data_IF_644017842036
#
_entry.id   IF_644017842036
#
_cell.length_a   1.000
_cell.length_b   1.000
_cell.length_c   1.000
_cell.angle_alpha   90.00
_cell.angle_beta   90.00
_cell.angle_gamma   90.00
#
_symmetry.space_group_name_H-M   'P 1'
#
loop_
_entity.id
_entity.type
_entity.pdbx_description
1 polymer ?
#
# COMPACT_ATOMS: atom_id res chain seq x y z
N UNK A 1 15.97 28.00 15.22
CA UNK A 1 15.65 27.66 13.90
C UNK A 1 17.36 26.37 14.10
N UNK A 2 18.49 26.99 13.96
CA UNK A 2 19.73 26.17 13.88
C UNK A 2 19.47 24.96 14.60
N UNK A 3 19.54 25.15 15.96
CA UNK A 3 19.26 24.02 16.95
C UNK A 3 18.83 23.16 16.32
N UNK A 4 17.57 23.43 15.92
CA UNK A 4 16.49 22.40 15.16
C UNK A 4 16.87 21.69 14.15
N UNK A 5 17.63 22.32 12.68
CA UNK A 5 17.97 21.75 11.90
C UNK A 5 19.36 20.86 12.36
N UNK A 6 20.07 21.40 13.06
CA UNK A 6 21.14 20.27 13.60
C UNK A 6 20.62 18.47 14.16
N UNK A 7 19.65 18.89 15.00
CA UNK A 7 18.84 18.50 15.59
C UNK A 7 17.96 17.15 14.81
N UNK A 8 17.62 17.56 13.48
CA UNK A 8 16.97 17.00 12.40
C UNK A 8 17.88 16.16 10.96
N UNK A 9 19.18 16.80 11.52
CA UNK A 9 20.26 16.66 10.19
C UNK A 9 21.48 16.33 11.18
N UNK A 10 21.86 15.16 11.88
CA UNK A 10 23.30 14.60 13.06
C UNK A 10 23.89 14.49 12.16
N UNK A 11 24.27 13.92 10.91
CA UNK A 11 24.99 14.10 9.91
C UNK A 11 25.83 14.83 9.62
N UNK A 12 25.34 16.33 9.59
CA UNK A 12 26.26 17.19 9.73
C UNK A 12 27.37 17.47 10.65
N UNK A 13 27.06 16.62 11.64
CA UNK A 13 28.10 16.83 12.97
C UNK A 13 28.54 15.09 12.88
N UNK A 14 28.44 14.62 11.66
CA UNK A 14 29.46 13.18 11.69
C UNK A 14 28.70 12.27 12.72
N UNK A 15 27.47 12.53 13.44
CA UNK A 15 26.57 11.36 13.80
C UNK A 15 25.78 10.49 12.84
N UNK A 16 25.84 9.17 13.17
CA UNK A 16 24.78 8.16 12.64
C UNK A 16 23.35 8.51 13.10
N UNK A 17 22.81 8.15 12.26
CA UNK A 17 20.96 8.36 12.14
C UNK A 17 20.76 6.49 12.33
N UNK A 18 19.91 6.52 13.38
CA UNK A 18 18.90 5.35 13.39
C UNK A 18 17.85 4.89 12.73
N UNK A 19 17.95 4.40 11.53
CA UNK A 19 17.19 3.90 10.52
C UNK A 19 16.47 2.45 10.47
N UNK A 20 16.12 2.00 11.49
CA UNK A 20 15.96 1.14 11.87
C UNK A 20 15.47 -0.38 10.90
N UNK A 21 14.94 -1.37 10.65
CA UNK A 21 14.93 -2.22 9.96
C UNK A 21 14.54 -2.13 8.30
N UNK A 22 15.89 -2.16 7.61
CA UNK A 22 16.00 -1.95 6.15
C UNK A 22 14.85 -2.43 5.50
N UNK A 23 14.10 -1.69 4.56
CA UNK A 23 12.97 -1.83 3.39
C UNK A 23 13.60 -2.13 1.87
N UNK A 24 14.49 -3.15 1.55
CA UNK A 24 14.93 -3.60 0.79
C UNK A 24 14.63 -2.98 -0.89
N UNK A 25 12.93 -3.58 -0.96
CA UNK A 25 12.08 -3.31 -2.28
C UNK A 25 12.46 -1.68 -2.60
N UNK A 26 12.18 -1.01 -1.33
CA UNK A 26 12.31 0.62 -1.69
C UNK A 26 13.67 1.20 -2.19
N UNK A 27 14.69 0.74 -0.96
CA UNK A 27 15.72 0.93 -1.26
C UNK A 27 16.61 0.20 -2.87
N UNK A 28 16.18 -0.48 -3.47
CA UNK A 28 17.07 -1.27 -4.60
C UNK A 28 16.11 0.07 -5.59
N UNK A 29 15.50 0.59 -5.76
CA UNK A 29 14.72 1.81 -6.51
C UNK A 29 15.97 3.27 -6.38
N UNK A 30 16.61 3.27 -5.50
CA UNK A 30 16.97 4.66 -5.14
C UNK A 30 17.71 4.79 -6.02
N UNK A 31 18.46 4.59 -6.89
CA UNK A 31 19.65 4.68 -8.37
C UNK A 31 18.23 5.24 -9.16
N UNK A 32 17.21 4.49 -9.39
CA UNK A 32 16.16 5.02 -10.80
C UNK A 32 15.61 6.23 -10.20
N UNK A 33 15.51 6.58 -8.53
CA UNK A 33 14.48 7.75 -8.13
C UNK A 33 15.89 8.85 -8.24
N UNK A 34 17.24 8.74 -8.06
CA UNK A 34 18.19 9.99 -8.20
C UNK A 34 18.19 10.01 -9.64
N UNK A 35 18.07 9.31 -10.71
CA UNK A 35 18.49 9.71 -12.39
C UNK A 35 17.16 10.61 -12.52
N UNK A 36 16.28 11.08 -12.19
CA UNK A 36 14.70 11.14 -12.30
C UNK A 36 14.97 12.98 -11.80
N UNK A 37 14.40 13.81 -12.64
CA UNK A 37 14.48 14.98 -12.21
C UNK A 37 13.45 15.11 -11.55
N UNK A 38 12.23 14.52 -11.89
CA UNK A 38 10.72 14.73 -10.70
C UNK A 38 10.82 14.45 -9.39
N UNK A 39 10.02 14.84 -8.52
CA UNK A 39 9.85 15.00 -7.43
C UNK A 39 9.59 13.72 -7.08
N UNK A 40 10.19 13.16 -6.05
CA UNK A 40 9.60 11.37 -5.34
C UNK A 40 8.68 11.69 -4.35
N UNK A 41 7.37 11.14 -4.55
CA UNK A 41 6.22 11.42 -3.21
C UNK A 41 6.14 10.09 -2.60
N UNK A 42 6.34 9.77 -1.50
CA UNK A 42 6.07 8.62 -1.17
C UNK A 42 4.66 8.67 0.15
N UNK A 43 3.57 8.49 -0.44
CA UNK A 43 2.79 8.30 0.51
C UNK A 43 1.91 7.29 1.08
N UNK A 44 1.15 6.90 2.10
CA UNK A 44 0.60 5.35 2.95
C UNK A 44 -0.42 6.06 4.06
N UNK A 45 -0.60 4.86 4.41
CA UNK A 45 -1.32 5.11 5.56
C UNK A 45 -0.23 5.58 6.93
N UNK A 46 -0.86 6.15 8.12
CA UNK A 46 0.17 6.30 9.19
C UNK A 46 0.41 5.24 9.93
N UNK A 47 2.19 5.40 9.96
CA UNK A 47 2.92 4.33 10.88
C UNK A 47 3.35 3.11 9.98
N UNK A 48 3.16 3.70 8.74
CA UNK A 48 3.52 2.21 7.60
C UNK A 48 5.19 2.17 7.10
N UNK A 49 6.26 3.66 7.97
CA UNK A 49 7.55 3.76 7.73
C UNK A 49 8.12 4.14 6.51
N UNK A 50 7.00 5.63 6.17
CA UNK A 50 7.33 7.04 5.15
C UNK A 50 8.87 7.59 5.56
N UNK A 51 8.22 7.89 7.30
CA UNK A 51 9.95 8.69 7.73
C UNK A 51 11.09 7.75 7.49
N UNK A 52 10.75 6.55 8.48
CA UNK A 52 12.10 5.40 8.64
C UNK A 52 12.57 5.42 6.96
N UNK A 53 11.61 5.18 5.64
CA UNK A 53 12.17 4.96 4.58
C UNK A 53 13.41 6.30 3.90
N UNK A 54 12.48 7.70 4.37
CA UNK A 54 13.46 8.91 3.50
C UNK A 54 14.75 8.89 4.97
N UNK A 55 14.77 8.50 5.80
CA UNK A 55 16.24 8.06 6.95
C UNK A 55 16.88 7.00 5.98
N UNK A 56 16.34 6.19 5.43
CA UNK A 56 17.11 4.62 5.16
C UNK A 56 17.60 5.22 3.62
N UNK A 57 16.90 6.29 2.73
CA UNK A 57 17.17 6.75 1.78
C UNK A 57 18.47 7.90 2.04
N UNK A 58 18.46 8.59 2.99
CA UNK A 58 19.63 9.31 3.51
C UNK A 58 20.68 8.76 4.28
N UNK A 59 21.14 7.75 4.65
CA UNK A 59 22.11 6.97 5.08
C UNK A 59 22.43 5.81 3.64
N UNK A 60 22.35 6.01 2.49
CA UNK A 60 22.16 5.25 1.50
C UNK A 60 22.94 5.82 0.89
N UNK A 61 22.67 7.35 0.61
CA UNK A 61 23.15 8.43 -0.42
C UNK A 61 24.32 9.33 0.77
N UNK A 62 24.85 9.27 2.10
CA UNK A 62 25.77 9.35 3.21
C UNK A 62 26.76 8.16 2.72
N UNK A 63 26.08 6.87 2.40
CA UNK A 63 27.53 5.73 1.66
C UNK A 63 27.69 6.15 0.00
N UNK A 64 27.67 7.04 0.08
CA UNK A 64 28.48 7.41 -1.57
C UNK A 64 29.27 8.80 -1.84
N UNK A 65 29.63 8.95 -2.56
CA UNK A 65 30.11 10.29 -3.22
C UNK A 65 29.58 11.95 -2.19
N UNK A 66 28.42 11.83 -1.83
CA UNK A 66 27.42 12.38 -1.75
C UNK A 66 28.11 13.34 -0.54
N UNK A 67 28.40 14.77 -0.49
CA UNK A 67 28.57 15.11 1.10
C UNK A 67 27.18 15.54 2.02
N UNK A 68 27.36 15.10 3.24
CA UNK A 68 26.50 15.39 3.81
C UNK A 68 25.86 15.99 4.26
N UNK A 69 26.80 17.93 3.95
CA UNK A 69 26.24 19.12 4.05
C UNK A 69 25.38 19.39 2.73
N UNK A 70 25.33 18.15 1.58
CA UNK A 70 24.67 18.32 0.46
C UNK A 70 23.32 17.86 0.55
N UNK A 71 23.00 17.20 1.88
CA UNK A 71 21.41 16.12 2.28
C UNK A 71 20.93 17.31 3.20
N UNK A 72 19.79 17.48 3.12
CA UNK A 72 19.15 18.40 4.04
C UNK A 72 17.63 17.76 4.26
N UNK A 73 17.07 17.36 5.83
CA UNK A 73 15.94 16.61 5.88
C UNK A 73 15.38 17.84 6.69
N UNK A 74 14.11 17.81 6.56
CA UNK A 74 12.67 18.77 7.25
C UNK A 74 11.79 17.55 7.57
N UNK A 75 11.16 17.67 8.91
CA UNK A 75 9.90 17.56 9.86
C UNK A 75 9.17 18.70 9.59
N UNK A 76 8.23 18.55 8.51
CA UNK A 76 7.40 20.14 8.41
C UNK A 76 6.12 19.89 9.43
N UNK A 77 6.11 18.99 10.33
CA UNK A 77 4.87 19.19 11.29
C UNK A 77 5.95 19.45 12.57
N UNK A 78 6.98 19.64 12.76
CA UNK A 78 7.79 20.10 13.52
C UNK A 78 7.29 21.55 14.26
N UNK A 79 6.97 21.68 15.26
CA UNK A 79 6.24 23.07 15.96
C UNK A 79 6.96 24.18 15.70
N UNK A 80 8.69 24.18 15.38
CA UNK A 80 9.51 25.26 15.66
C UNK A 80 9.77 25.55 13.84
N UNK A 81 9.14 24.62 12.96
CA UNK A 81 9.54 25.21 11.30
C UNK A 81 8.08 25.44 11.51
N UNK A 82 6.94 25.52 11.84
CA UNK A 82 5.67 25.51 11.21
C UNK A 82 5.30 27.15 10.91
N UNK A 83 4.84 26.78 9.44
CA UNK A 83 4.85 28.48 8.82
C UNK A 83 6.07 28.95 8.29
N UNK A 84 6.89 28.29 8.06
CA UNK A 84 8.06 29.02 7.45
C UNK A 84 7.77 28.23 6.22
N UNK A 85 8.26 29.51 5.13
CA UNK A 85 8.30 28.64 3.72
C UNK A 85 9.37 27.86 3.38
N UNK A 86 9.17 26.39 2.51
CA UNK A 86 10.21 25.43 2.70
C UNK A 86 11.40 26.30 1.41
N UNK A 87 11.07 27.17 0.74
CA UNK A 87 11.81 28.10 -0.38
C UNK A 87 12.89 28.88 0.95
N UNK A 88 12.34 29.27 2.23
CA UNK A 88 13.24 29.87 3.10
C UNK A 88 14.17 28.77 3.69
N UNK A 89 14.02 28.03 4.16
CA UNK A 89 14.39 26.31 4.58
C UNK A 89 15.66 26.42 3.29
N UNK A 90 15.23 26.12 2.22
CA UNK A 90 16.41 26.01 1.71
C UNK A 90 17.29 27.28 1.06
N UNK A 91 16.89 27.97 1.51
CA UNK A 91 17.90 29.41 0.94
C UNK A 91 18.68 29.85 2.89
N UNK A 92 18.31 29.38 3.70
CA UNK A 92 18.99 28.94 4.81
C UNK A 92 20.16 28.12 4.85
N UNK A 93 19.69 26.84 4.48
CA UNK A 93 20.92 25.96 4.28
C UNK A 93 21.25 26.15 3.21
N UNK A 94 21.54 27.13 2.10
CA UNK A 94 22.75 27.22 1.11
C UNK A 94 23.59 27.98 1.57
N UNK A 95 23.04 29.19 2.31
CA UNK A 95 23.79 30.73 3.31
C UNK A 95 23.99 29.71 4.11
N UNK A 96 24.21 28.83 5.14
CA UNK A 96 24.77 27.84 6.17
C UNK A 96 26.05 27.07 5.60
N UNK A 97 26.17 26.93 4.49
CA UNK A 97 27.10 26.09 3.95
C UNK A 97 28.05 26.41 2.74
N UNK A 98 27.39 28.03 2.75
CA UNK A 98 28.23 28.88 1.33
C UNK A 98 27.89 28.01 0.25
N UNK A 99 26.72 27.10 0.04
CA UNK A 99 26.56 26.51 -0.95
C UNK A 99 26.17 27.70 -2.89
N UNK A 100 26.53 27.32 -3.52
CA UNK A 100 25.82 28.15 -5.43
C UNK A 100 24.54 27.92 -5.28
N UNK A 101 23.73 28.39 -5.95
CA UNK A 101 22.66 27.76 -6.83
C UNK A 101 22.62 26.81 -7.94
N UNK A 102 23.56 26.86 -8.48
CA UNK A 102 23.84 25.40 -9.29
C UNK A 102 24.16 23.94 -8.31
N UNK A 103 24.23 24.48 -7.53
CA UNK A 103 25.09 23.25 -6.58
C UNK A 103 23.86 22.47 -6.18
N UNK A 104 23.81 20.83 -6.73
CA UNK A 104 23.03 20.07 -6.71
C UNK A 104 22.94 19.60 -5.23
N UNK A 105 21.24 19.75 -4.68
CA UNK A 105 21.24 19.54 -3.02
C UNK A 105 19.92 18.40 -3.38
N UNK A 106 19.75 17.58 -1.98
CA UNK A 106 19.38 16.53 -1.67
C UNK A 106 18.13 16.72 -0.62
N UNK A 107 16.80 17.37 -1.09
CA UNK A 107 16.18 17.77 -0.15
C UNK A 107 14.78 17.07 0.60
N UNK A 108 15.10 16.16 1.41
CA UNK A 108 13.74 15.26 2.45
C UNK A 108 12.70 15.75 2.83
N UNK A 109 11.71 16.04 2.19
CA UNK A 109 10.63 16.86 3.19
C UNK A 109 9.83 15.69 3.92
N UNK A 110 9.35 15.88 5.51
CA UNK A 110 8.43 14.83 6.08
C UNK A 110 7.37 15.59 6.18
N UNK A 111 5.93 14.58 5.81
CA UNK A 111 4.71 15.86 6.34
C UNK A 111 4.69 16.95 5.15
N UNK A 112 4.73 16.85 4.26
CA UNK A 112 5.04 17.48 3.23
C UNK A 112 3.82 19.12 3.52
N UNK A 113 2.45 18.21 3.72
CA UNK A 113 0.93 18.80 3.55
C UNK A 113 0.96 19.84 4.89
N UNK A 114 1.82 19.77 5.67
CA UNK A 114 1.60 20.38 7.08
C UNK A 114 2.51 22.10 7.05
N UNK A 115 3.27 22.13 5.89
CA UNK A 115 3.26 23.50 4.78
C UNK A 115 2.14 24.15 4.35
N UNK A 116 1.87 25.13 4.51
CA UNK A 116 0.97 26.25 3.53
C UNK A 116 1.13 26.25 2.40
N UNK A 117 0.55 25.97 1.53
CA UNK A 117 0.83 26.34 0.18
C UNK A 117 2.02 25.42 -0.91
N UNK A 118 2.25 24.02 -0.05
CA UNK A 118 3.42 22.93 -0.20
C UNK A 118 3.27 22.97 -2.05
N UNK A 119 2.27 23.08 -2.58
CA UNK A 119 2.38 22.49 -4.22
C UNK A 119 2.96 23.83 -5.21
N UNK A 120 2.62 24.97 -4.70
CA UNK A 120 3.35 26.12 -5.15
C UNK A 120 4.59 26.21 -4.96
N UNK A 121 5.07 25.74 -3.64
CA UNK A 121 6.19 26.25 -3.16
C UNK A 121 7.44 24.49 -4.05
N UNK A 122 7.23 23.52 -3.98
CA UNK A 122 7.61 22.38 -4.27
C UNK A 122 7.70 22.72 -5.87
N UNK A 123 6.82 23.42 -6.74
CA UNK A 123 6.72 23.65 -8.37
C UNK A 123 7.68 24.65 -8.22
N UNK A 124 8.07 25.66 -7.68
CA UNK A 124 8.94 26.97 -7.91
C UNK A 124 10.41 26.21 -7.37
N UNK A 125 10.15 25.33 -6.45
CA UNK A 125 11.98 25.04 -6.20
C UNK A 125 12.24 23.69 -7.05
N UNK A 126 11.39 23.10 -7.66
CA UNK A 126 11.50 22.12 -8.92
C UNK A 126 12.01 22.88 -10.24
N UNK A 127 11.21 24.07 -10.33
CA UNK A 127 11.58 25.15 -11.84
C UNK A 127 12.99 25.61 -11.34
N UNK A 128 12.88 26.21 -10.26
CA UNK A 128 14.21 27.33 -10.06
C UNK A 128 15.45 27.32 -9.21
N UNK A 129 15.58 25.52 -9.04
CA UNK A 129 16.29 25.41 -8.31
C UNK A 129 17.27 24.19 -8.73
N UNK A 130 18.36 23.99 -8.21
CA UNK A 130 19.25 22.34 -8.65
C UNK A 130 19.07 21.52 -7.84
N UNK A 131 18.12 20.75 -7.43
CA UNK A 131 17.55 20.04 -6.18
C UNK A 131 16.61 18.86 -6.80
N UNK A 132 17.40 17.70 -6.23
CA UNK A 132 16.44 16.23 -5.81
C UNK A 132 15.57 15.90 -5.20
N UNK A 133 14.56 16.11 -4.98
CA UNK A 133 13.32 16.39 -3.65
C UNK A 133 12.59 14.99 -3.60
N UNK A 134 12.78 14.45 -2.02
CA UNK A 134 11.88 13.76 -1.78
C UNK A 134 10.83 14.39 -0.47
N UNK A 135 9.74 13.92 -0.77
CA UNK A 135 8.42 14.20 -0.07
C UNK A 135 7.66 12.93 0.63
N UNK A 136 7.67 12.53 2.26
CA UNK A 136 6.36 12.38 2.59
C UNK A 136 4.68 12.91 2.64
N UNK A 137 3.52 12.39 2.48
CA UNK A 137 2.81 13.04 2.92
C UNK A 137 1.59 12.19 3.19
N UNK A 138 0.55 12.09 3.97
CA UNK A 138 -0.35 11.66 4.39
C UNK A 138 -1.55 11.46 3.13
N UNK A 139 -2.19 10.59 2.63
CA UNK A 139 -2.60 10.63 1.58
C UNK A 139 -3.42 11.54 0.72
N UNK A 140 -4.40 12.10 2.11
CA UNK A 140 -5.79 12.87 1.62
C UNK A 140 -5.24 14.24 0.88
N UNK A 141 -4.28 15.02 1.40
CA UNK A 141 -3.91 15.79 1.18
C UNK A 141 -3.07 16.17 -0.08
N UNK A 142 -2.18 14.98 -0.36
CA UNK A 142 -1.46 15.04 -1.87
C UNK A 142 -2.22 14.28 -3.26
N UNK A 143 -2.86 13.27 -2.78
CA UNK A 143 -3.83 12.86 -3.76
C UNK A 143 -5.32 13.72 -3.87
N UNK A 144 -5.79 14.23 -3.32
CA UNK A 144 -6.95 15.68 -3.37
C UNK A 144 -6.89 16.13 -4.25
N UNK A 145 -5.39 17.13 -4.33
CA UNK A 145 -4.54 17.79 -5.53
C UNK A 145 -3.68 17.40 -6.33
N UNK A 146 -4.20 16.68 -7.02
CA UNK A 146 -3.42 15.91 -8.33
C UNK A 146 -4.17 16.85 -9.33
N UNK A 147 -4.57 17.30 -9.67
CA UNK A 147 -5.15 18.31 -10.69
C UNK A 147 -4.26 19.29 -10.32
N UNK A 148 -3.42 19.32 -9.64
CA UNK A 148 -2.85 20.71 -9.29
C UNK A 148 -1.01 21.50 -9.72
N UNK A 149 -0.64 21.51 -9.51
CA UNK A 149 0.57 22.70 -9.90
C UNK A 149 2.22 21.52 -10.05
N UNK A 150 1.63 20.44 -9.56
CA UNK A 150 2.65 19.47 -9.44
C UNK A 150 2.37 18.58 -10.62
N UNK A 151 1.47 18.48 -11.89
CA UNK A 151 1.22 17.65 -13.13
C UNK A 151 2.42 17.83 -13.81
N UNK A 152 2.89 16.79 -13.88
CA UNK A 152 4.39 16.37 -14.67
C UNK A 152 5.49 16.21 -14.13
N UNK A 153 5.66 17.08 -13.02
CA UNK A 153 6.42 17.27 -11.93
C UNK A 153 6.92 16.22 -10.73
N UNK A 154 5.96 15.43 -10.27
CA UNK A 154 6.11 14.24 -9.34
C UNK A 154 5.83 13.10 -9.86
N UNK A 155 6.37 12.30 -9.20
CA UNK A 155 5.92 10.30 -9.14
C UNK A 155 5.60 10.09 -7.97
N UNK A 156 4.62 9.67 -7.76
CA UNK A 156 4.02 8.86 -6.50
C UNK A 156 4.16 7.44 -6.43
N UNK A 157 4.65 7.28 -5.28
CA UNK A 157 5.15 5.82 -4.84
C UNK A 157 4.48 5.36 -3.53
N UNK A 158 3.47 4.69 -3.28
CA UNK A 158 2.62 4.09 -2.42
C UNK A 158 3.34 3.16 -0.91
N UNK A 159 3.89 3.71 -0.35
CA UNK A 159 4.44 2.96 1.07
C UNK A 159 3.44 2.14 1.84
N UNK A 160 3.25 0.88 1.17
CA UNK A 160 2.62 -0.30 1.56
C UNK A 160 2.58 -0.66 3.12
N UNK A 161 1.80 -1.20 3.87
CA UNK A 161 2.38 -2.14 5.61
C UNK A 161 3.23 -3.13 4.86
N UNK A 162 4.20 -4.00 6.04
CA UNK A 162 4.61 -4.87 5.34
C UNK A 162 4.40 -6.24 3.89
N UNK A 163 5.47 -6.25 3.42
CA UNK A 163 5.15 -7.35 2.83
C UNK A 163 5.46 -8.78 3.14
N UNK A 164 4.59 -9.78 3.09
CA UNK A 164 5.01 -11.30 3.63
C UNK A 164 6.93 -10.85 3.59
N UNK A 165 7.42 -11.11 2.33
CA UNK A 165 8.73 -11.02 2.17
C UNK A 165 9.55 -10.21 3.35
N UNK A 166 8.94 -8.92 3.54
CA UNK A 166 9.25 -7.91 4.80
C UNK A 166 9.16 -8.44 5.71
N UNK A 167 7.66 -8.56 6.49
CA UNK A 167 7.30 -9.53 7.40
C UNK A 167 8.63 -10.70 8.04
N UNK A 168 8.80 -11.56 7.15
CA UNK A 168 9.52 -12.30 7.19
C UNK A 168 11.48 -11.79 7.72
N UNK A 169 11.53 -10.91 6.94
CA UNK A 169 12.60 -10.39 7.51
C UNK A 169 12.89 -9.31 8.98
N UNK A 170 11.83 -8.99 9.23
CA UNK A 170 11.68 -8.26 10.40
C UNK A 170 11.06 -9.10 11.75
N UNK A 171 11.13 -10.40 11.74
CA UNK A 171 10.94 -11.51 12.41
C UNK A 171 12.00 -12.21 12.52
N UNK A 172 13.46 -11.85 11.67
CA UNK A 172 14.50 -12.64 11.87
C UNK A 172 15.11 -12.83 10.46
N UNK A 173 14.65 -13.06 9.51
CA UNK A 173 14.86 -13.80 8.28
C UNK A 173 13.86 -14.66 7.85
N UNK A 174 14.58 -15.24 6.78
CA UNK A 174 14.09 -16.44 6.25
C UNK A 174 14.29 -17.85 6.97
N UNK A 175 13.55 -19.15 6.82
CA UNK A 175 13.98 -20.10 7.77
C UNK A 175 15.12 -20.92 6.56
N UNK A 176 16.00 -21.83 7.39
CA UNK A 176 16.79 -22.79 6.54
C UNK A 176 15.70 -23.25 5.59
N UNK A 177 16.45 -23.32 4.52
CA UNK A 177 15.93 -24.55 3.30
C UNK A 177 15.34 -26.29 3.73
N UNK A 178 15.87 -26.60 5.18
CA UNK A 178 15.34 -27.81 5.33
C UNK A 178 14.10 -27.59 6.66
N UNK A 179 14.13 -26.22 6.66
CA UNK A 179 12.70 -25.88 7.27
C UNK A 179 11.61 -25.37 6.66
N UNK A 180 11.46 -25.40 5.15
CA UNK A 180 10.84 -24.48 4.75
C UNK A 180 9.11 -24.83 4.84
N UNK A 181 8.50 -26.32 5.69
CA UNK A 181 7.48 -25.88 6.27
C UNK A 181 6.96 -24.93 7.63
N UNK A 182 7.94 -24.08 7.72
CA UNK A 182 7.86 -22.70 8.96
C UNK A 182 7.43 -21.77 8.15
N UNK A 183 7.20 -21.61 6.52
CA UNK A 183 7.06 -20.56 5.74
C UNK A 183 5.05 -20.84 5.89
N UNK A 184 4.71 -21.93 6.12
CA UNK A 184 2.90 -21.73 6.02
C UNK A 184 2.79 -21.29 7.37
N UNK A 185 3.32 -21.42 8.85
CA UNK A 185 3.38 -20.76 9.84
C UNK A 185 3.34 -19.51 9.93
N UNK A 186 4.47 -18.87 9.51
CA UNK A 186 4.76 -17.59 9.24
C UNK A 186 3.73 -16.76 8.32
N UNK A 187 3.13 -17.49 7.19
CA UNK A 187 2.00 -17.41 6.66
C UNK A 187 0.43 -16.87 7.82
N UNK A 188 0.50 -17.83 8.12
CA UNK A 188 -1.04 -17.86 9.39
C UNK A 188 -0.56 -16.79 10.27
N UNK A 189 0.70 -16.17 10.69
CA UNK A 189 0.95 -14.99 11.63
C UNK A 189 0.47 -13.85 10.52
N UNK A 190 1.13 -13.90 9.48
CA UNK A 190 1.16 -12.60 8.63
C UNK A 190 -0.67 -12.12 8.84
N UNK A 191 -0.86 -13.56 8.24
CA UNK A 191 -2.24 -13.18 8.18
C UNK A 191 -2.93 -12.91 9.43
N UNK A 192 -2.89 -12.78 10.60
CA UNK A 192 -3.17 -12.61 11.81
C UNK A 192 -2.86 -10.96 12.28
N UNK A 193 -1.90 -10.62 12.19
CA UNK A 193 -0.96 -9.79 12.83
C UNK A 193 -0.52 -8.32 11.86
N UNK A 194 -0.50 -8.98 10.68
CA UNK A 194 -0.85 -8.22 9.59
C UNK A 194 0.46 -7.46 8.95
N UNK A 195 0.54 -6.08 8.48
CA UNK A 195 1.90 -5.36 7.65
C UNK A 195 2.44 -4.69 8.43
N UNK A 196 1.47 -3.65 9.48
CA UNK A 196 2.34 -2.51 10.51
C UNK A 196 3.08 -3.01 10.95
N UNK A 197 4.82 -2.11 10.50
CA UNK A 197 6.21 -2.43 11.78
C UNK A 197 5.97 -2.72 13.12
N UNK A 198 5.51 -1.77 13.58
CA UNK A 198 5.63 -1.63 14.61
C UNK A 198 4.57 -2.82 15.25
N UNK A 199 3.24 -3.31 15.12
CA UNK A 199 2.85 -4.30 15.08
C UNK A 199 3.29 -5.72 14.78
N UNK A 200 4.44 -6.10 13.80
CA UNK A 200 5.24 -7.05 13.29
C UNK A 200 6.31 -7.30 14.62
N UNK A 201 6.61 -6.40 15.04
CA UNK A 201 7.98 -6.00 15.89
C UNK A 201 7.50 -6.29 17.70
N UNK A 202 6.27 -5.68 17.87
CA UNK A 202 6.00 -5.35 19.17
C UNK A 202 4.11 -5.61 19.03
N UNK A 203 3.52 -7.51 18.97
CA UNK A 203 2.27 -7.26 18.43
C UNK A 203 1.56 -6.67 19.70
N UNK A 204 0.54 -5.85 19.29
CA UNK A 204 -0.40 -5.12 20.48
C UNK A 204 -1.55 -4.84 19.91
N UNK A 205 -2.97 -5.27 20.31
CA UNK A 205 -4.35 -4.20 20.24
C UNK A 205 -4.65 -3.44 20.47
N UNK A 206 -3.96 -3.14 21.58
CA UNK A 206 -4.31 -1.76 22.00
C UNK A 206 -3.35 -0.52 21.31
N UNK A 207 -2.03 -1.03 20.43
CA UNK A 207 -1.37 -0.15 19.66
C UNK A 207 -2.18 -0.06 18.67
N UNK A 208 -2.97 -1.13 17.69
CA UNK A 208 -3.49 -1.29 16.24
C UNK A 208 -4.91 -0.36 16.69
N UNK A 209 -5.41 -0.55 18.09
CA UNK A 209 -6.79 0.47 18.22
C UNK A 209 -6.28 1.71 18.36
N UNK A 210 -4.93 2.36 18.73
CA UNK A 210 -5.02 3.55 18.66
C UNK A 210 -4.31 4.08 17.27
N UNK A 211 -3.71 2.89 16.54
CA UNK A 211 -3.34 4.02 15.18
C UNK A 211 -4.76 3.95 14.48
N UNK A 212 -5.85 3.16 14.69
CA UNK A 212 -6.95 2.88 13.90
C UNK A 212 -7.44 4.69 14.44
N UNK A 213 -8.24 4.58 15.51
CA UNK A 213 -8.08 6.15 16.09
C UNK A 213 -7.21 7.52 15.44
N UNK A 214 -6.73 6.97 15.69
CA UNK A 214 -5.52 8.39 15.20
C UNK A 214 -5.59 8.39 13.90
N UNK A 215 -5.91 7.35 13.00
CA UNK A 215 -6.16 7.58 11.33
C UNK A 215 -7.69 8.22 11.20
N UNK A 216 -8.57 7.60 12.13
CA UNK A 216 -10.10 7.97 11.64
C UNK A 216 -9.91 10.19 12.42
N UNK A 217 -9.67 10.21 13.39
CA UNK A 217 -10.02 11.22 14.40
C UNK A 217 -9.16 12.60 14.11
N UNK A 218 -7.81 12.07 13.56
CA UNK A 218 -6.32 12.69 12.64
C UNK A 218 -6.12 13.12 11.27
N UNK A 219 -6.50 11.92 10.94
CA UNK A 219 -6.28 12.26 9.29
C UNK A 219 -7.33 12.52 8.59
N UNK A 220 -8.49 11.73 8.80
CA UNK A 220 -9.70 12.39 8.36
C UNK A 220 -10.80 12.99 8.74
N UNK A 221 -11.12 12.79 10.51
CA UNK A 221 -12.20 13.83 10.47
C UNK A 221 -11.36 15.82 10.73
N UNK A 222 -10.01 16.09 10.87
CA UNK A 222 -9.80 16.85 10.60
C UNK A 222 -10.26 17.21 9.32
N UNK A 223 -9.87 16.40 8.07
CA UNK A 223 -9.51 17.16 7.18
C UNK A 223 -11.19 16.93 6.38
N UNK A 224 -11.96 16.16 6.79
CA UNK A 224 -13.56 16.21 5.93
C UNK A 224 -14.33 17.02 6.71
N UNK A 225 -15.22 17.44 6.23
CA UNK A 225 -16.67 17.41 7.49
C UNK A 225 -17.85 16.46 7.99
N UNK A 226 -16.84 15.92 8.30
CA UNK A 226 -17.46 13.97 9.38
C UNK A 226 -18.68 14.74 10.47
N UNK A 227 -19.69 14.66 10.23
CA UNK A 227 -20.71 14.93 11.39
C UNK A 227 -20.38 14.24 12.66
N UNK A 228 -20.37 13.02 12.22
CA UNK A 228 -20.20 11.26 12.60
C UNK A 228 -19.31 10.66 13.09
N UNK A 229 -18.19 11.10 13.52
CA UNK A 229 -17.01 9.99 13.56
C UNK A 229 -17.10 8.76 13.57
N UNK A 230 -18.42 8.08 14.68
CA UNK A 230 -18.18 6.67 15.18
C UNK A 230 -19.36 5.90 13.70
N UNK A 231 -20.12 6.86 13.08
CA UNK A 231 -20.56 5.82 11.58
C UNK A 231 -18.81 5.71 10.99
N UNK A 232 -18.23 6.07 10.71
CA UNK A 232 -16.69 5.44 10.21
C UNK A 232 -16.51 4.58 10.69
N UNK A 233 -16.15 4.21 11.83
CA UNK A 233 -15.46 3.62 12.68
C UNK A 233 -16.95 1.90 11.99
N UNK A 234 -18.58 1.87 12.63
CA UNK A 234 -18.98 1.21 12.04
C UNK A 234 -19.00 0.53 10.46
N UNK A 235 -19.08 1.42 9.53
CA UNK A 235 -18.80 1.63 8.37
C UNK A 235 -17.51 0.48 8.12
N UNK A 236 -16.52 0.72 8.78
CA UNK A 236 -15.47 -0.08 8.64
C UNK A 236 -15.25 -1.28 9.24
N UNK A 237 -16.15 -1.28 10.42
CA UNK A 237 -16.36 -2.39 10.65
C UNK A 237 -17.54 -3.77 10.10
N UNK A 238 -18.39 -3.02 9.54
CA UNK A 238 -19.23 -3.40 8.59
C UNK A 238 -18.48 -3.92 7.31
N UNK A 239 -17.48 -3.22 6.82
CA UNK A 239 -16.43 -3.73 5.70
C UNK A 239 -15.09 -4.74 5.99
N UNK A 240 -15.12 -4.73 7.13
CA UNK A 240 -13.66 -5.71 7.81
C UNK A 240 -14.90 -6.95 7.95
N UNK A 241 -15.93 -7.14 8.48
CA UNK A 241 -16.96 -8.57 8.96
C UNK A 241 -17.26 -8.94 7.12
N UNK A 242 -17.43 -8.06 6.23
CA UNK A 242 -17.51 -8.17 4.57
C UNK A 242 -16.41 -8.71 3.80
N UNK A 243 -15.70 -8.40 4.67
CA UNK A 243 -14.45 -8.44 3.86
C UNK A 243 -14.01 -9.22 2.51
N UNK A 244 -13.84 -8.96 0.90
CA UNK A 244 -14.11 -10.08 -0.05
C UNK A 244 -15.43 -10.52 -0.59
N UNK A 245 -16.18 -10.47 0.25
CA UNK A 245 -17.71 -10.31 -0.05
C UNK A 245 -18.55 -9.07 -0.66
N UNK A 246 -18.95 -9.35 -2.22
CA UNK A 246 -20.02 -8.60 -2.36
C UNK A 246 -20.81 -7.67 -1.44
N UNK A 247 -20.80 -6.50 -1.85
CA UNK A 247 -21.77 -6.01 -1.07
C UNK A 247 -22.57 -4.70 -2.11
N UNK A 248 -23.19 -3.89 -1.92
CA UNK A 248 -23.80 -3.31 -2.27
C UNK A 248 -23.89 -1.73 -1.61
N UNK A 249 -23.67 0.15 -2.07
CA UNK A 249 -23.78 0.94 -1.20
C UNK A 249 -25.02 1.04 -0.77
N UNK A 250 -25.93 1.04 -1.46
CA UNK A 250 -27.75 0.67 -1.12
C UNK A 250 -27.88 -0.26 0.03
N UNK A 251 -27.31 -1.18 0.09
CA UNK A 251 -26.99 -2.42 1.43
C UNK A 251 -26.37 -1.55 2.76
N UNK A 252 -24.80 -1.09 2.97
CA UNK A 252 -24.45 -0.42 3.77
C UNK A 252 -25.12 1.18 4.26
N UNK A 253 -25.84 1.58 3.15
CA UNK A 253 -26.99 2.56 3.89
C UNK A 253 -27.73 2.36 4.52
N UNK A 254 -28.80 1.36 4.41
CA UNK A 254 -29.90 0.88 4.75
C UNK A 254 -29.33 0.57 6.41
N UNK A 255 -28.38 -0.38 6.39
CA UNK A 255 -27.97 -0.56 7.70
C UNK A 255 -27.33 0.32 8.82
N UNK A 256 -26.86 1.15 8.30
CA UNK A 256 -25.78 2.61 8.93
C UNK A 256 -27.10 3.87 8.81
N UNK A 257 -28.52 3.98 8.09
CA UNK A 257 -28.94 4.81 8.14
C UNK A 257 -28.50 5.96 7.62
N UNK A 258 -27.60 5.84 6.50
CA UNK A 258 -27.39 7.07 5.98
C UNK A 258 -27.89 6.74 4.39
N UNK A 259 -27.38 8.21 3.94
CA UNK A 259 -27.79 8.45 1.95
C UNK A 259 -27.11 7.50 1.53
N UNK A 260 -26.86 6.61 0.15
CA UNK A 260 -25.71 6.14 -0.56
C UNK A 260 -24.42 7.47 -0.98
N UNK A 261 -25.49 8.50 -1.39
CA UNK A 261 -24.24 9.31 -1.65
C UNK A 261 -23.06 9.58 -0.30
N UNK A 262 -23.64 9.69 1.15
CA UNK A 262 -22.63 9.61 2.39
C UNK A 262 -22.17 8.70 2.57
N UNK A 263 -22.81 7.40 2.25
CA UNK A 263 -21.85 6.03 2.22
C UNK A 263 -20.49 6.37 1.19
N UNK A 264 -20.48 6.49 -0.01
CA UNK A 264 -20.07 6.76 -1.32
C UNK A 264 -18.93 7.46 -0.68
N UNK A 265 -19.26 8.70 0.35
CA UNK A 265 -18.40 10.14 0.14
C UNK A 265 -17.30 9.17 1.45
N UNK A 266 -18.23 8.50 2.03
CA UNK A 266 -17.08 7.78 3.75
C UNK A 266 -16.31 6.28 2.87
N UNK A 267 -16.45 5.85 1.94
CA UNK A 267 -15.99 4.81 1.75
C UNK A 267 -14.51 5.55 0.71
N UNK A 268 -15.16 6.79 0.26
CA UNK A 268 -13.97 7.73 -0.97
C UNK A 268 -12.95 7.82 0.47
N UNK A 269 -13.28 8.47 1.72
CA UNK A 269 -12.65 9.31 2.84
C UNK A 269 -11.44 8.05 3.26
N UNK A 270 -12.10 6.72 3.61
CA UNK A 270 -11.39 5.50 3.88
C UNK A 270 -10.27 4.97 3.10
N UNK A 271 -10.46 5.14 1.83
CA UNK A 271 -9.76 4.55 0.53
C UNK A 271 -8.71 5.74 1.05
N UNK A 272 -8.52 6.79 1.10
CA UNK A 272 -7.69 8.27 0.77
C UNK A 272 -6.96 7.95 1.87
N UNK A 273 -7.43 7.27 3.02
CA UNK A 273 -6.72 6.90 4.69
C UNK A 273 -5.57 5.38 4.10
N UNK A 274 -6.01 4.91 2.93
CA UNK A 274 -5.44 3.79 3.31
C UNK A 274 -5.78 2.82 4.07
N UNK A 275 -6.99 2.51 4.49
CA UNK A 275 -7.85 1.59 5.14
C UNK A 275 -8.55 0.45 4.32
N UNK A 276 -9.34 1.02 3.30
CA UNK A 276 -10.20 -0.06 2.49
C UNK A 276 -9.61 0.52 1.36
N UNK A 277 -10.34 -0.36 -0.30
CA UNK A 277 -10.20 -0.61 -1.06
C UNK A 277 -11.63 -1.34 -1.70
N UNK A 278 -12.22 -0.57 -2.74
CA UNK A 278 -13.43 -1.27 -3.80
C UNK A 278 -12.77 -1.61 -4.60
N UNK A 279 -12.90 -3.13 -5.13
CA UNK A 279 -12.83 -3.52 -6.44
C UNK A 279 -13.94 -4.01 -7.14
N UNK A 280 -14.26 -3.55 -8.42
CA UNK A 280 -15.16 -3.53 -9.26
C UNK A 280 -15.17 -4.95 -10.05
N UNK A 281 -16.26 -4.93 -10.45
CA UNK A 281 -16.95 -6.17 -11.19
C UNK A 281 -16.07 -6.44 -12.55
N UNK A 282 -15.07 -7.91 -12.83
CA UNK A 282 -14.26 -7.69 -14.11
C UNK A 282 -15.44 -7.96 -15.24
N UNK A 283 -15.41 -6.70 -15.91
CA UNK A 283 -16.92 -6.89 -17.47
C UNK A 283 -16.30 -5.57 -18.60
N UNK A 284 -16.85 -6.17 -19.85
CA UNK A 284 -16.30 -4.82 -20.32
C UNK A 284 -17.27 -3.70 -20.81
N UNK A 285 -18.48 -4.37 -20.12
CA UNK A 285 -19.70 -2.99 -19.95
C UNK A 285 -18.99 -2.11 -18.77
N UNK A 286 -18.98 -0.32 -19.01
CA UNK A 286 -18.65 0.49 -18.12
C UNK A 286 -19.67 0.77 -17.39
N UNK A 287 -20.48 0.74 -17.93
CA UNK A 287 -22.01 0.81 -16.57
C UNK A 287 -22.33 -0.66 -15.77
N UNK A 288 -22.63 -1.89 -16.33
CA UNK A 288 -22.04 -2.83 -15.50
C UNK A 288 -21.27 -2.26 -14.79
N UNK A 289 -19.82 -2.49 -14.70
CA UNK A 289 -18.86 -2.16 -14.04
C UNK A 289 -19.49 -1.17 -12.64
N UNK A 290 -20.14 0.12 -13.23
CA UNK A 290 -20.19 1.12 -12.15
C UNK A 290 -21.05 1.13 -11.11
N UNK A 291 -22.27 -0.09 -11.99
CA UNK A 291 -24.12 -0.48 -10.88
C UNK A 291 -23.69 -1.71 -10.15
N UNK A 292 -22.60 -2.84 -10.64
CA UNK A 292 -22.51 -3.57 -9.69
C UNK A 292 -22.18 -3.76 -8.73
N UNK A 293 -22.34 -4.45 -7.73
CA UNK A 293 -22.22 -4.58 -6.65
C UNK A 293 -19.91 -4.71 -6.10
N UNK A 294 -19.71 -3.96 -5.06
CA UNK A 294 -18.41 -3.80 -5.18
C UNK A 294 -17.96 -5.37 -4.07
N UNK A 295 -17.21 -5.86 -4.38
CA UNK A 295 -15.89 -6.29 -3.05
C UNK A 295 -15.16 -5.12 -2.82
N UNK A 296 -15.01 -5.00 -1.13
CA UNK A 296 -14.11 -4.22 -0.74
C UNK A 296 -13.40 -4.78 0.47
N UNK A 297 -11.91 -4.50 0.21
CA UNK A 297 -10.91 -5.34 1.02
C UNK A 297 -9.83 -4.32 1.89
N UNK A 298 -9.65 -4.49 2.92
CA UNK A 298 -8.80 -3.78 3.82
C UNK A 298 -7.51 -3.48 3.16
N UNK A 299 -6.66 -2.51 3.32
CA UNK A 299 -5.36 -2.80 3.15
C UNK A 299 -4.54 -2.97 4.13
N UNK A 300 -4.33 -3.95 5.28
CA UNK A 300 -3.86 -4.96 6.02
C UNK A 300 -4.74 -5.80 7.17
N UNK A 301 -4.20 -6.90 7.10
CA UNK A 301 -4.82 -7.77 7.82
C UNK A 301 -4.90 -7.85 9.23
N UNK A 302 -4.02 -6.88 9.83
CA UNK A 302 -4.12 -6.90 11.38
C UNK A 302 -5.35 -5.93 11.75
N UNK A 303 -5.65 -4.41 11.11
CA UNK A 303 -6.18 -4.18 10.96
C UNK A 303 -7.92 -5.17 10.80
N UNK A 304 -7.90 -5.63 10.06
CA UNK A 304 -9.00 -6.90 10.01
C UNK A 304 -9.44 -7.47 11.19
N UNK A 305 -8.24 -8.13 11.69
CA UNK A 305 -8.20 -8.99 12.98
C UNK A 305 -8.96 -8.07 13.89
N UNK A 306 -8.79 -6.73 14.72
CA UNK A 306 -8.93 -5.59 15.16
C UNK A 306 -10.34 -5.35 15.10
N UNK A 307 -10.61 -5.55 14.06
CA UNK A 307 -12.53 -5.10 13.70
C UNK A 307 -13.25 -6.64 13.86
N UNK A 308 -12.52 -7.93 13.86
CA UNK A 308 -13.28 -8.84 13.39
C UNK A 308 -12.65 -10.21 14.18
N UNK A 309 -11.90 -10.04 15.12
CA UNK A 309 -11.26 -11.01 15.46
C UNK A 309 -10.53 -12.06 14.57
N UNK A 310 -9.80 -13.10 15.13
CA UNK A 310 -9.05 -13.75 14.06
C UNK A 310 -9.55 -15.06 13.29
N UNK A 311 -11.01 -14.98 13.40
CA UNK A 311 -11.38 -16.11 12.84
C UNK A 311 -11.57 -15.77 11.22
N UNK A 312 -12.31 -16.27 10.53
CA UNK A 312 -12.06 -16.16 9.19
C UNK A 312 -10.88 -16.45 8.28
N UNK A 313 -10.16 -17.49 8.05
CA UNK A 313 -8.82 -17.54 7.74
C UNK A 313 -9.03 -17.09 6.16
N UNK A 314 -10.24 -17.40 5.57
CA UNK A 314 -10.40 -17.70 4.07
C UNK A 314 -10.02 -16.25 3.28
N UNK A 315 -10.99 -15.39 4.26
CA UNK A 315 -11.46 -13.57 3.89
C UNK A 315 -10.05 -13.41 3.90
N UNK A 316 -9.05 -13.71 4.79
CA UNK A 316 -7.71 -12.83 5.60
C UNK A 316 -6.68 -13.31 4.27
N UNK A 317 -6.88 -14.76 3.83
CA UNK A 317 -5.82 -14.99 2.65
C UNK A 317 -6.19 -14.46 1.59
N UNK A 318 -7.62 -14.54 1.02
CA UNK A 318 -8.01 -13.24 -0.17
C UNK A 318 -7.62 -11.93 0.07
N UNK A 319 -8.08 -11.65 1.27
CA UNK A 319 -7.17 -10.08 1.44
C UNK A 319 -5.74 -9.63 1.97
N UNK A 320 -4.80 -10.85 1.79
CA UNK A 320 -3.92 -10.47 1.25
C UNK A 320 -3.30 -11.09 0.21
N UNK A 321 -4.02 -11.78 -0.57
CA UNK A 321 -4.04 -12.03 -2.29
C UNK A 321 -3.88 -10.66 -2.72
N UNK A 322 -5.07 -9.84 -2.56
CA UNK A 322 -5.22 -8.42 -2.69
C UNK A 322 -4.37 -7.35 -2.23
N UNK A 323 -3.70 -7.14 -1.22
CA UNK A 323 -2.43 -6.74 -0.93
C UNK A 323 -1.24 -6.81 -1.48
N UNK A 324 -1.04 -7.93 -2.08
CA UNK A 324 -0.03 -8.50 -3.00
C UNK A 324 -0.10 -8.01 -4.22
N UNK A 325 -1.20 -8.18 -4.86
CA UNK A 325 -1.44 -7.60 -6.43
C UNK A 325 -1.60 -6.10 -6.47
N UNK A 326 -1.90 -6.04 -5.41
CA UNK A 326 -2.12 -3.85 -5.13
C UNK A 326 -0.45 -3.31 -5.15
N UNK A 327 0.24 -4.17 -4.53
CA UNK A 327 1.96 -3.95 -3.98
C UNK A 327 2.43 -3.80 -5.44
N UNK A 328 2.50 -4.91 -6.44
CA UNK A 328 2.83 -5.33 -7.86
C UNK A 328 2.02 -4.18 -8.85
N UNK A 329 1.81 -3.23 -8.78
CA UNK A 329 0.44 -2.80 -9.34
C UNK A 329 -0.10 -2.81 -10.14
N UNK A 330 -1.13 -4.61 -9.88
CA UNK A 330 -1.62 -5.52 -10.75
C UNK A 330 -3.08 -4.84 -10.49
N UNK A 331 -3.85 -4.52 -11.67
CA UNK A 331 -5.30 -4.14 -11.79
C UNK A 331 -6.01 -5.56 -11.99
N UNK A 332 -6.96 -5.45 -10.92
CA UNK A 332 -7.70 -6.79 -10.26
C UNK A 332 -9.18 -6.18 -10.63
N UNK A 333 -10.29 -7.38 -11.01
CA UNK A 333 -11.57 -7.24 -11.16
C UNK A 333 -11.95 -8.53 -10.44
N UNK A 334 -12.87 -8.42 -9.80
CA UNK A 334 -14.13 -9.68 -9.73
C UNK A 334 -15.03 -9.91 -10.94
N UNK A 335 -14.80 -11.55 -10.86
CA UNK A 335 -15.89 -12.46 -11.48
C UNK A 335 -17.40 -12.92 -11.06
N UNK A 336 -18.69 -12.63 -11.23
CA UNK A 336 -19.38 -13.38 -10.81
C UNK A 336 -20.56 -13.35 -11.58
N UNK A 337 -21.13 -14.40 -12.32
CA UNK A 337 -22.76 -14.84 -12.41
C UNK A 337 -23.45 -15.98 -11.89
N UNK A 338 -24.82 -14.98 -11.17
CA UNK A 338 -25.68 -15.60 -10.20
C UNK A 338 -24.73 -15.53 -9.05
N UNK A 339 -24.85 -16.93 -8.48
CA UNK A 339 -24.16 -17.41 -7.00
C UNK A 339 -22.90 -18.13 -7.69
N UNK A 340 -21.80 -18.22 -8.82
CA UNK A 340 -21.01 -18.29 -8.62
C UNK A 340 -19.86 -16.90 -9.17
N UNK A 341 -18.44 -17.22 -8.67
CA UNK A 341 -17.84 -16.22 -8.20
C UNK A 341 -15.95 -16.78 -8.35
N UNK A 342 -15.39 -15.51 -8.95
CA UNK A 342 -14.25 -15.54 -9.24
C UNK A 342 -13.55 -14.43 -8.22
N UNK A 343 -12.72 -14.77 -7.21
CA UNK A 343 -12.33 -14.08 -6.54
C UNK A 343 -11.04 -12.84 -7.03
N UNK A 344 -10.67 -12.74 -7.98
CA UNK A 344 -9.90 -12.10 -8.95
C UNK A 344 -10.01 -12.37 -10.26
N UNK A 345 -9.69 -11.34 -11.19
CA UNK A 345 -9.62 -11.47 -12.68
C UNK A 345 -8.79 -10.49 -13.18
N UNK A 346 -7.51 -10.72 -13.30
CA UNK A 346 -6.28 -10.17 -13.74
C UNK A 346 -5.94 -9.74 -15.34
N UNK A 347 -5.30 -8.91 -16.09
CA UNK A 347 -5.11 -9.09 -17.28
C UNK A 347 -6.19 -8.22 -18.13
N UNK A 348 -6.16 -8.49 -19.62
CA UNK A 348 -7.27 -7.86 -20.79
C UNK A 348 -8.09 -8.65 -20.19
N UNK A 349 -9.42 -8.40 -21.67
CA UNK A 349 -10.07 -9.42 -21.69
C UNK A 349 -10.09 -10.07 -22.48
N UNK A 350 -8.94 -10.22 -23.54
CA UNK A 350 -8.60 -10.65 -24.79
C UNK A 350 -7.40 -11.97 -23.96
N UNK A 351 -6.38 -11.90 -22.78
CA UNK A 351 -5.55 -12.46 -22.39
C UNK A 351 -6.18 -12.46 -20.33
N UNK A 352 -7.12 -12.69 -20.25
CA UNK A 352 -7.58 -12.75 -18.73
C UNK A 352 -7.29 -14.19 -18.20
N UNK A 353 -6.72 -13.96 -16.75
CA UNK A 353 -6.23 -15.02 -15.60
C UNK A 353 -7.09 -14.81 -14.33
N UNK A 354 -7.75 -15.68 -14.21
CA UNK A 354 -8.29 -15.88 -13.20
C UNK A 354 -7.45 -16.13 -12.04
N UNK A 355 -7.88 -15.74 -10.68
CA UNK A 355 -7.35 -16.16 -9.86
C UNK A 355 -8.20 -16.59 -8.76
N UNK A 356 -8.57 -17.78 -7.65
CA UNK A 356 -9.65 -18.28 -6.90
C UNK A 356 -8.26 -18.25 -5.37
N UNK A 357 -9.00 -18.04 -4.71
CA UNK A 357 -8.52 -18.02 -3.27
C UNK A 357 -9.08 -19.56 -2.26
N UNK A 358 -8.56 -19.99 -2.00
CA UNK A 358 -9.22 -20.77 -0.97
C UNK A 358 -8.00 -22.08 0.29
N UNK A 359 -8.86 -21.16 0.71
CA UNK A 359 -7.47 -21.11 2.36
C UNK A 359 -7.37 -22.91 2.90
N UNK A 360 -7.11 -24.12 2.06
CA UNK A 360 -7.73 -25.12 2.55
C UNK A 360 -6.27 -26.04 1.92
N UNK A 361 -6.21 -27.58 2.67
CA UNK A 361 -5.13 -28.15 3.13
C UNK A 361 -5.29 -29.40 1.87
N UNK A 362 -6.05 -29.25 1.35
CA UNK A 362 -6.83 -30.69 0.42
C UNK A 362 -6.84 -30.23 -1.11
N UNK A 363 -6.83 -30.56 -2.06
CA UNK A 363 -7.65 -30.19 -3.69
C UNK A 363 -7.96 -31.19 -4.02
N UNK A 364 -9.53 -31.34 -4.41
CA UNK A 364 -10.47 -32.00 -5.35
C UNK A 364 -10.74 -31.13 -6.42
N UNK A 365 -10.91 -31.27 -7.59
CA UNK A 365 -11.24 -29.89 -8.26
C UNK A 365 -12.74 -30.29 -8.56
N UNK A 366 -13.34 -31.66 -8.43
CA UNK A 366 -14.78 -32.22 -7.97
C UNK A 366 -15.32 -31.12 -7.14
N UNK A 367 -14.72 -30.57 -6.01
CA UNK A 367 -15.35 -29.51 -5.14
C UNK A 367 -16.18 -28.27 -5.43
N UNK A 368 -17.50 -28.52 -5.17
CA UNK A 368 -18.25 -27.37 -5.59
C UNK A 368 -17.51 -25.84 -5.40
N UNK A 369 -16.81 -25.38 -4.06
CA UNK A 369 -16.04 -24.41 -4.10
C UNK A 369 -14.93 -24.06 -5.51
N UNK A 370 -14.75 -24.58 -6.62
CA UNK A 370 -13.91 -24.15 -7.65
C UNK A 370 -16.05 -23.99 -8.81
N UNK A 371 -16.52 -24.14 -8.90
CA UNK A 371 -17.70 -24.08 -9.38
C UNK A 371 -17.54 -22.24 -10.15
N UNK A 372 -17.10 -21.77 -9.40
CA UNK A 372 -16.71 -20.19 -10.43
C UNK A 372 -15.90 -20.00 -10.93
N UNK A 373 -14.65 -20.98 -10.76
CA UNK A 373 -13.77 -21.15 -12.08
C UNK A 373 -13.86 -21.92 -13.14
N UNK A 374 -14.77 -23.13 -12.96
CA UNK A 374 -14.93 -23.91 -13.84
C UNK A 374 -16.10 -22.74 -14.61
N UNK A 375 -16.97 -22.22 -14.56
CA UNK A 375 -18.07 -21.25 -15.12
C UNK A 375 -16.88 -20.65 -15.86
N UNK A 376 -16.28 -19.63 -15.16
CA UNK A 376 -15.41 -18.68 -16.38
C UNK A 376 -14.49 -19.43 -17.34
N UNK A 377 -14.28 -20.54 -16.66
CA UNK A 377 -12.89 -21.54 -18.00
C UNK A 377 -14.14 -21.88 -18.94
N UNK A 378 -14.90 -22.15 -19.12
CA UNK A 378 -16.02 -22.27 -19.80
C UNK A 378 -16.76 -21.27 -20.61
N UNK A 379 -16.91 -20.09 -19.98
CA UNK A 379 -17.43 -19.06 -20.35
C UNK A 379 -16.28 -18.14 -21.24
N UNK A 380 -14.79 -18.04 -20.92
CA UNK A 380 -14.12 -17.33 -21.81
C UNK A 380 -12.72 -18.50 -22.22
N UNK A 381 -12.63 -19.14 -23.95
CA UNK A 381 -11.93 -19.84 -23.92
C UNK A 381 -10.36 -19.14 -24.83
N UNK A 382 -10.09 -17.87 -24.38
CA UNK A 382 -9.07 -17.32 -24.50
C UNK A 382 -8.43 -17.26 -23.03
N UNK A 383 -8.75 -18.18 -22.00
CA UNK A 383 -7.86 -18.27 -20.79
C UNK A 383 -6.64 -19.22 -21.33
N UNK A 384 -5.57 -18.89 -21.24
CA UNK A 384 -4.72 -20.03 -21.11
C UNK A 384 -4.38 -20.54 -20.00
N UNK A 385 -4.14 -19.77 -18.66
CA UNK A 385 -3.69 -20.08 -17.52
C UNK A 385 -4.83 -19.68 -16.61
N UNK A 386 -4.57 -20.14 -15.28
CA UNK A 386 -5.23 -20.07 -14.34
C UNK A 386 -4.71 -20.06 -12.75
N UNK A 387 -4.82 -19.85 -11.90
CA UNK A 387 -4.15 -19.81 -10.64
C UNK A 387 -5.25 -19.84 -9.24
N UNK A 388 -4.70 -21.33 -8.76
CA UNK A 388 -5.63 -21.22 -7.12
C UNK A 388 -4.59 -21.47 -6.63
N UNK A 389 -4.58 -20.25 -5.35
CA UNK A 389 -4.04 -19.97 -3.92
C UNK A 389 -4.67 -20.84 -2.54
N UNK A 390 -4.11 -22.15 -2.20
CA UNK A 390 -4.34 -22.47 -1.14
C UNK A 390 -3.69 -22.77 -0.17
N UNK A 391 -4.14 -23.07 1.06
CA UNK A 391 -2.63 -22.97 2.11
C UNK A 391 -1.34 -23.51 2.37
N UNK A 392 -1.38 -25.06 1.41
CA UNK A 392 -0.52 -25.48 1.37
C UNK A 392 0.30 -26.54 -0.06
N UNK A 393 -1.09 -26.75 -0.76
CA UNK A 393 -1.02 -27.20 -2.12
C UNK A 393 -0.25 -27.05 -2.94
N UNK A 394 0.43 -27.93 -3.65
CA UNK A 394 0.96 -27.09 -4.63
C UNK A 394 0.98 -28.08 -5.95
N UNK A 395 0.61 -27.85 -7.03
CA UNK A 395 0.25 -28.93 -7.95
C UNK A 395 0.21 -28.04 -9.07
N UNK A 396 0.19 -28.71 -10.37
CA UNK A 396 -0.39 -28.18 -11.93
C UNK A 396 -1.18 -28.94 -12.35
N UNK A 397 -2.34 -28.66 -13.15
CA UNK A 397 -3.01 -29.74 -13.76
C UNK A 397 -3.61 -28.85 -15.17
N UNK A 398 -4.58 -29.58 -15.31
CA UNK A 398 -5.06 -29.30 -16.79
C UNK A 398 -6.19 -29.55 -16.65
N UNK A 399 -7.64 -28.08 -17.06
CA UNK A 399 -9.00 -28.33 -16.95
C UNK A 399 -9.59 -27.66 -18.28
N UNK A 400 -10.01 -28.65 -19.25
CA UNK A 400 -9.95 -28.42 -20.44
C UNK A 400 -9.26 -27.53 -21.45
N UNK A 401 -7.97 -27.85 -21.34
CA UNK A 401 -7.07 -27.57 -22.22
C UNK A 401 -6.69 -26.35 -21.29
N UNK A 402 -6.64 -25.51 -20.50
CA UNK A 402 -6.52 -24.63 -19.52
C UNK A 402 -5.36 -25.26 -18.07
N UNK A 403 -4.15 -24.86 -18.39
CA UNK A 403 -3.33 -24.88 -17.47
C UNK A 403 -3.79 -23.70 -16.11
N UNK A 404 -4.25 -25.07 -14.95
CA UNK A 404 -4.36 -24.95 -13.68
C UNK A 404 -3.40 -24.77 -12.23
N UNK A 405 -2.84 -23.59 -12.07
CA UNK A 405 -1.61 -23.69 -11.40
C UNK A 405 -1.94 -23.44 -9.96
N UNK A 406 -2.13 -24.71 -9.40
CA UNK A 406 -2.14 -24.08 -7.96
C UNK A 406 -1.08 -24.26 -7.11
N UNK A 407 -1.37 -23.05 -6.06
CA UNK A 407 -0.07 -22.49 -5.12
C UNK A 407 -0.04 -22.66 -3.86
N UNK A 408 0.99 -22.86 -2.77
CA UNK A 408 0.77 -22.47 -1.38
C UNK A 408 0.35 -20.90 -0.91
N UNK A 409 -0.27 -20.09 -0.09
CA UNK A 409 -0.39 -18.76 -0.47
C UNK A 409 1.26 -18.43 0.22
N UNK A 410 1.87 -18.75 1.09
CA UNK A 410 3.12 -18.17 1.01
C UNK A 410 4.20 -18.35 0.13
N UNK A 411 4.19 -19.05 -1.21
CA UNK A 411 4.36 -18.95 -1.99
C UNK A 411 4.53 -17.79 -3.13
N UNK A 412 2.90 -18.03 -3.13
CA UNK A 412 2.76 -16.91 -3.91
C UNK A 412 2.97 -15.60 -3.22
N UNK A 413 2.87 -15.24 -2.01
CA UNK A 413 2.91 -14.04 -1.23
C UNK A 413 4.65 -13.40 -1.44
N UNK A 414 5.61 -14.40 -1.38
CA UNK A 414 7.37 -14.01 -1.86
C UNK A 414 7.55 -13.86 -3.08
N UNK A 415 6.26 -14.18 -3.99
CA UNK A 415 7.14 -14.10 -5.46
C UNK A 415 5.98 -14.37 -6.36
N UNK A 416 5.12 -13.24 -6.15
CA UNK A 416 3.56 -13.20 -6.73
C UNK A 416 4.00 -13.18 -8.39
N UNK A 417 4.65 -12.55 -9.23
CA UNK A 417 5.10 -12.21 -10.37
C UNK A 417 6.15 -13.35 -10.88
N UNK A 418 6.79 -14.10 -10.36
CA UNK A 418 7.13 -15.61 -10.93
C UNK A 418 6.46 -16.91 -11.38
N UNK A 419 4.94 -16.63 -10.69
CA UNK A 419 4.19 -17.06 -11.17
C UNK A 419 3.97 -17.56 -12.58
N UNK A 420 4.32 -18.62 -13.24
CA UNK A 420 3.76 -18.79 -14.66
C UNK A 420 3.04 -17.90 -15.32
N UNK A 421 1.98 -17.38 -14.83
CA UNK A 421 0.56 -16.74 -14.93
C UNK A 421 0.97 -15.31 -15.88
N UNK A 422 2.43 -14.55 -15.58
CA UNK A 422 2.55 -13.63 -15.35
C UNK A 422 4.23 -13.63 -16.46
N UNK A 423 4.49 -13.78 -17.59
CA UNK A 423 5.91 -13.25 -18.03
C UNK A 423 6.01 -12.03 -17.84
N UNK A 424 7.25 -11.26 -17.39
CA UNK A 424 7.48 -10.11 -16.82
C UNK A 424 7.91 -9.59 -18.52
N UNK A 425 6.91 -8.84 -19.06
CA UNK A 425 7.24 -8.03 -20.21
C UNK A 425 8.17 -6.99 -18.97
N UNK A 426 9.45 -6.69 -19.55
CA UNK A 426 9.90 -5.39 -19.09
C UNK A 426 9.38 -4.50 -20.03
N UNK A 427 9.06 -3.57 -19.34
CA UNK A 427 8.88 -2.26 -20.28
C UNK A 427 9.83 -1.06 -19.49
#
# INVERSE_FOLDING_TARGET
MDAIYYALNPWWEGKETETGISRGAYLEKISTYLTRKQIEVFIGSRRTGKTTLLKQFIKTLLQTAVSGKEIFYLALDHPGLSGIPISEHVRNMRMRFMHDRDRKLYLFLDEVQESLQCEAELKALYDLESLKIFCTGSTSSLIARQAGKLTGRQIVSTVFPLSFQEFIHFRGGPPSLSEDYKYEQMADDYLNIGGYPEQVLNPSQEYMANLLEDILARDLARLHPIKKSYILKDLLRLIGASTGSRTSFNKLSKILGLSVDTVKEYIGYLEMAFLVKPVEKWTTSYSERVYSQKKIYLWDNGVKTLLTGSGDEGSRAENAVFMELQRNNILCGYYAESDREVDFVIGSVADPVPIEVKYITGFDWKDKRFNGVKLFLNRFPNVKNSLLITKSVELTTSVNGVAVHVVPLWKFLLSPLQNPVHPVNPV
#
